data_IF_329460051960
#
_entry.id   IF_329460051960
#
_cell.length_a   1.000
_cell.length_b   1.000
_cell.length_c   1.000
_cell.angle_alpha   90.00
_cell.angle_beta   90.00
_cell.angle_gamma   90.00
#
_symmetry.space_group_name_H-M   'P 1'
#
loop_
_entity.id
_entity.type
_entity.pdbx_description
1 polymer ?
#
# COMPACT_ATOMS: atom_id res chain seq x y z
N UNK A 1 5.16 -2.05 -83.53
CA UNK A 1 5.61 -0.54 -84.89
C UNK A 1 6.96 -0.68 -84.71
N UNK A 2 6.87 -0.66 -86.26
CA UNK A 2 9.25 -0.54 -86.59
C UNK A 2 9.12 -2.27 -86.80
N UNK A 3 9.26 -3.07 -87.96
CA UNK A 3 10.36 -2.18 -89.47
C UNK A 3 11.57 -2.79 -88.82
N UNK A 4 12.47 -3.08 -89.56
CA UNK A 4 12.70 -3.95 -91.13
C UNK A 4 13.61 -4.67 -91.34
N UNK A 5 13.42 -5.44 -92.40
CA UNK A 5 14.78 -5.95 -93.60
C UNK A 5 16.22 -6.16 -92.93
N UNK A 6 16.84 -6.67 -94.39
CA UNK A 6 16.56 -7.62 -95.21
C UNK A 6 17.93 -8.10 -95.36
N UNK A 7 18.14 -9.75 -96.67
CA UNK A 7 19.44 -10.25 -96.62
C UNK A 7 19.43 -11.30 -97.59
N UNK A 8 18.46 -11.00 -98.74
CA UNK A 8 18.29 -12.06 -99.76
C UNK A 8 19.88 -12.04 -100.84
N UNK A 9 20.42 -13.59 -101.02
CA UNK A 9 21.12 -13.40 -101.81
C UNK A 9 21.67 -14.60 -102.91
N UNK A 10 20.97 -15.02 -103.99
CA UNK A 10 21.05 -15.95 -104.74
C UNK A 10 22.17 -15.36 -106.12
N UNK A 11 22.60 -16.32 -106.56
CA UNK A 11 23.72 -16.50 -107.74
C UNK A 11 23.67 -17.64 -107.83
N UNK A 12 23.33 -18.15 -109.34
CA UNK A 12 23.30 -19.07 -110.17
C UNK A 12 24.18 -19.31 -111.12
N UNK A 13 24.52 -20.47 -111.77
CA UNK A 13 25.40 -20.92 -112.83
C UNK A 13 26.64 -20.79 -112.64
N UNK A 14 27.56 -21.88 -113.55
CA UNK A 14 26.86 -22.81 -114.48
C UNK A 14 27.96 -23.55 -114.98
N UNK A 15 28.01 -24.69 -115.67
CA UNK A 15 28.60 -25.60 -117.09
C UNK A 15 29.83 -26.18 -116.60
N UNK A 16 29.70 -27.57 -117.19
CA UNK A 16 31.10 -28.86 -116.82
C UNK A 16 31.19 -28.15 -118.41
N UNK A 17 32.81 -29.24 -118.35
CA UNK A 17 32.04 -30.16 -119.72
C UNK A 17 33.06 -30.84 -119.16
N UNK A 18 32.49 -32.77 -119.55
CA UNK A 18 33.17 -33.96 -119.90
C UNK A 18 34.11 -34.44 -120.35
N UNK A 19 34.99 -35.41 -120.18
CA UNK A 19 35.43 -36.40 -121.06
C UNK A 19 36.57 -37.13 -120.26
N UNK A 20 36.08 -38.44 -120.25
CA UNK A 20 36.97 -39.56 -120.30
C UNK A 20 36.83 -40.52 -119.19
N UNK A 21 36.57 -41.57 -119.81
CA UNK A 21 36.85 -42.83 -119.44
C UNK A 21 38.02 -43.43 -119.46
N UNK A 22 38.71 -44.67 -118.41
CA UNK A 22 38.16 -45.76 -117.77
C UNK A 22 39.12 -46.25 -116.93
N UNK A 23 38.77 -46.95 -116.14
CA UNK A 23 39.61 -48.92 -115.84
C UNK A 23 39.41 -49.03 -114.35
N UNK A 24 39.09 -50.22 -113.98
CA UNK A 24 39.75 -51.04 -112.79
C UNK A 24 40.19 -50.76 -111.56
N UNK A 25 39.59 -51.37 -110.39
CA UNK A 25 39.72 -51.85 -109.50
C UNK A 25 40.73 -51.95 -108.90
N UNK A 26 41.26 -51.15 -107.83
CA UNK A 26 41.66 -51.42 -106.93
C UNK A 26 41.19 -51.42 -105.43
N UNK A 27 40.55 -52.25 -104.63
CA UNK A 27 40.10 -51.92 -103.51
C UNK A 27 41.60 -52.38 -102.92
N UNK A 28 41.80 -51.36 -102.45
CA UNK A 28 42.95 -51.12 -100.87
C UNK A 28 42.54 -50.05 -99.82
N UNK A 29 42.00 -49.94 -98.94
CA UNK A 29 42.10 -49.31 -97.99
C UNK A 29 42.96 -48.20 -97.19
N UNK A 30 42.15 -47.00 -97.68
CA UNK A 30 42.67 -45.93 -96.45
C UNK A 30 41.51 -44.93 -95.95
N UNK A 31 40.51 -45.39 -95.95
CA UNK A 31 39.30 -44.40 -95.89
C UNK A 31 38.67 -44.51 -94.44
N UNK A 32 38.75 -46.24 -93.51
CA UNK A 32 38.07 -46.43 -92.73
C UNK A 32 38.84 -45.76 -91.81
N UNK A 33 40.43 -45.22 -91.22
CA UNK A 33 40.95 -44.67 -90.41
C UNK A 33 40.32 -43.00 -90.51
N UNK A 34 40.61 -42.37 -91.41
CA UNK A 34 39.56 -40.90 -91.32
C UNK A 34 38.37 -40.82 -91.18
N UNK A 35 37.42 -41.97 -91.30
CA UNK A 35 36.43 -42.07 -91.07
C UNK A 35 36.08 -42.58 -88.94
N UNK A 36 37.16 -43.09 -88.36
CA UNK A 36 36.76 -43.75 -87.43
C UNK A 36 37.40 -42.49 -86.79
N UNK A 37 38.56 -41.62 -86.98
CA UNK A 37 39.07 -40.17 -86.19
C UNK A 37 37.90 -39.14 -86.15
N UNK A 38 37.28 -39.05 -87.64
CA UNK A 38 36.02 -37.74 -87.71
C UNK A 38 34.56 -38.67 -86.52
N UNK A 39 34.66 -40.12 -86.73
CA UNK A 39 33.77 -40.92 -85.23
C UNK A 39 33.74 -40.06 -84.01
N UNK A 40 35.16 -40.59 -83.95
CA UNK A 40 35.50 -40.26 -82.41
C UNK A 40 35.48 -38.36 -82.08
N UNK A 41 36.03 -37.75 -83.08
CA UNK A 41 35.84 -36.86 -82.88
C UNK A 41 34.30 -36.02 -82.84
N UNK A 42 33.28 -36.76 -83.57
CA UNK A 42 32.47 -36.19 -83.39
C UNK A 42 31.54 -36.41 -81.81
N UNK A 43 32.38 -37.72 -81.47
CA UNK A 43 31.42 -38.32 -80.09
C UNK A 43 31.99 -37.20 -78.78
N UNK A 44 33.22 -37.07 -79.14
CA UNK A 44 33.84 -36.18 -78.20
C UNK A 44 33.31 -34.62 -78.17
N UNK A 45 33.23 -34.46 -79.48
CA UNK A 45 32.24 -33.17 -79.37
C UNK A 45 30.71 -33.37 -78.21
N UNK A 46 30.20 -34.33 -79.08
CA UNK A 46 28.93 -34.80 -78.63
C UNK A 46 28.93 -34.38 -76.63
N UNK A 47 30.30 -35.03 -76.35
CA UNK A 47 29.93 -35.74 -74.78
C UNK A 47 30.52 -33.83 -73.93
N UNK A 48 31.45 -33.43 -74.73
CA UNK A 48 31.57 -31.38 -74.70
C UNK A 48 30.28 -31.17 -74.81
N UNK A 49 29.29 -31.23 -75.31
CA UNK A 49 27.91 -30.31 -75.62
C UNK A 49 27.17 -31.05 -74.56
N UNK A 50 27.05 -32.37 -73.97
CA UNK A 50 26.40 -32.62 -73.00
C UNK A 50 26.74 -32.23 -71.47
N UNK A 51 27.84 -32.31 -71.41
CA UNK A 51 29.00 -31.51 -70.32
C UNK A 51 28.66 -30.13 -69.86
N UNK A 52 28.70 -29.29 -70.92
CA UNK A 52 28.24 -27.90 -71.05
C UNK A 52 26.24 -27.54 -70.77
N UNK A 53 26.01 -28.70 -71.43
CA UNK A 53 24.49 -28.44 -70.77
C UNK A 53 24.38 -28.47 -69.41
N UNK A 54 24.95 -29.68 -68.92
CA UNK A 54 24.60 -30.12 -67.28
C UNK A 54 25.18 -29.02 -66.34
N UNK A 55 26.27 -28.64 -66.76
CA UNK A 55 26.85 -26.92 -66.46
C UNK A 55 25.65 -26.04 -66.33
N UNK A 56 24.82 -26.00 -67.53
CA UNK A 56 24.29 -25.01 -67.68
C UNK A 56 22.76 -24.94 -66.54
N UNK A 57 22.87 -26.55 -66.77
CA UNK A 57 21.33 -26.29 -65.83
C UNK A 57 21.40 -26.32 -64.04
N UNK A 58 22.90 -26.64 -63.81
CA UNK A 58 23.41 -26.99 -62.39
C UNK A 58 23.62 -25.24 -62.07
N UNK A 59 24.21 -24.06 -63.04
CA UNK A 59 24.35 -23.10 -62.82
C UNK A 59 23.00 -22.04 -62.88
N UNK A 60 21.79 -22.62 -63.92
CA UNK A 60 20.58 -22.27 -63.11
C UNK A 60 19.97 -22.50 -62.36
N UNK A 61 20.13 -23.72 -61.68
CA UNK A 61 19.54 -24.00 -60.25
C UNK A 61 20.29 -23.51 -59.31
N UNK A 62 21.40 -23.36 -59.20
CA UNK A 62 22.56 -22.29 -58.27
C UNK A 62 21.78 -21.26 -58.23
N UNK A 63 21.44 -20.13 -59.51
CA UNK A 63 20.69 -18.92 -59.45
C UNK A 63 19.51 -19.13 -59.28
N UNK A 64 18.94 -19.89 -59.32
CA UNK A 64 17.13 -19.97 -58.31
C UNK A 64 17.88 -20.20 -57.11
N UNK A 65 18.60 -21.22 -56.62
CA UNK A 65 18.96 -21.27 -55.24
C UNK A 65 19.23 -20.21 -54.25
N UNK A 66 20.18 -19.27 -55.42
CA UNK A 66 20.06 -17.82 -54.50
C UNK A 66 19.34 -17.07 -54.75
N UNK A 67 18.26 -16.71 -55.72
CA UNK A 67 17.21 -16.20 -55.63
C UNK A 67 16.61 -16.15 -54.43
N UNK A 68 16.16 -17.70 -53.81
CA UNK A 68 15.11 -18.38 -52.86
C UNK A 68 15.95 -17.48 -51.35
N UNK A 69 17.28 -18.06 -51.35
CA UNK A 69 18.30 -17.44 -50.19
C UNK A 69 18.32 -15.86 -50.21
N UNK A 70 17.89 -15.41 -51.67
CA UNK A 70 17.96 -14.02 -51.02
C UNK A 70 16.56 -13.56 -50.49
N UNK A 71 15.29 -13.77 -51.17
CA UNK A 71 14.03 -13.34 -50.59
C UNK A 71 14.08 -14.16 -49.01
N UNK A 72 14.18 -15.00 -48.57
CA UNK A 72 14.12 -15.39 -47.15
C UNK A 72 14.96 -14.79 -45.87
N UNK A 73 16.38 -14.38 -46.98
CA UNK A 73 17.12 -13.44 -45.88
C UNK A 73 16.18 -11.99 -45.93
N UNK A 74 15.81 -11.53 -46.44
CA UNK A 74 14.95 -10.11 -46.58
C UNK A 74 13.54 -10.11 -45.91
N UNK A 75 13.10 -11.65 -45.87
CA UNK A 75 11.65 -11.57 -44.81
C UNK A 75 12.13 -11.73 -43.57
N UNK A 76 13.49 -12.21 -43.30
CA UNK A 76 13.96 -12.51 -41.73
C UNK A 76 14.24 -11.39 -41.41
N UNK A 77 15.46 -10.25 -41.96
CA UNK A 77 15.50 -8.58 -41.97
C UNK A 77 14.00 -8.32 -41.40
N UNK A 78 13.03 -8.48 -42.26
CA UNK A 78 11.67 -7.73 -41.90
C UNK A 78 11.08 -8.18 -40.62
N UNK A 79 11.31 -9.38 -40.30
CA UNK A 79 10.80 -10.09 -38.95
C UNK A 79 11.62 -9.51 -37.50
N UNK A 80 12.78 -9.36 -38.06
CA UNK A 80 13.77 -8.68 -37.12
C UNK A 80 13.28 -7.78 -36.38
N UNK A 81 13.24 -6.70 -37.85
CA UNK A 81 13.26 -5.45 -37.25
C UNK A 81 11.71 -5.01 -36.86
N UNK A 82 11.00 -5.87 -37.46
CA UNK A 82 9.10 -5.86 -36.73
C UNK A 82 9.51 -6.53 -34.87
N UNK A 83 10.45 -7.44 -34.66
CA UNK A 83 10.32 -7.89 -33.17
C UNK A 83 10.94 -6.81 -33.02
N UNK A 84 12.02 -6.14 -32.93
CA UNK A 84 13.11 -4.70 -32.63
C UNK A 84 11.91 -3.89 -32.46
N UNK A 85 11.25 -3.57 -33.16
CA UNK A 85 9.94 -2.48 -32.80
C UNK A 85 9.30 -2.46 -31.39
N UNK A 86 8.55 -3.77 -31.73
CA UNK A 86 7.89 -4.36 -30.97
C UNK A 86 8.56 -4.25 -29.59
N UNK A 87 9.95 -4.95 -29.25
CA UNK A 87 10.37 -5.06 -28.10
C UNK A 87 10.90 -3.50 -27.75
N UNK A 88 11.18 -2.53 -28.44
CA UNK A 88 11.44 -1.62 -27.83
C UNK A 88 10.21 -0.65 -27.48
N UNK A 89 8.80 -0.54 -28.07
CA UNK A 89 7.87 -0.09 -27.42
C UNK A 89 7.27 -0.97 -26.39
N UNK A 90 7.44 -2.63 -26.29
CA UNK A 90 7.65 -3.04 -24.87
C UNK A 90 8.66 -2.50 -23.43
N UNK A 91 9.22 -2.13 -24.08
CA UNK A 91 10.30 -1.55 -23.13
C UNK A 91 9.85 0.00 -22.45
N UNK A 92 9.26 0.89 -23.43
CA UNK A 92 8.40 2.20 -23.38
C UNK A 92 7.41 1.81 -21.94
N UNK A 93 6.49 0.97 -23.05
CA UNK A 93 4.97 0.59 -22.07
C UNK A 93 5.57 0.17 -20.24
N UNK A 94 6.59 -0.52 -19.63
CA UNK A 94 7.22 -0.66 -18.94
C UNK A 94 7.74 -0.04 -17.89
N UNK A 95 8.47 1.23 -18.95
CA UNK A 95 8.86 2.37 -18.38
C UNK A 95 7.72 3.19 -17.87
N UNK A 96 7.24 3.36 -18.52
CA UNK A 96 5.73 4.08 -17.98
C UNK A 96 5.11 3.96 -17.37
N UNK A 97 4.60 2.62 -17.03
CA UNK A 97 3.72 1.55 -16.22
C UNK A 97 4.32 2.04 -14.30
N UNK A 98 6.26 1.30 -14.90
CA UNK A 98 6.60 1.81 -13.76
C UNK A 98 7.15 3.35 -12.94
N UNK A 99 6.67 4.45 -13.61
CA UNK A 99 6.01 5.46 -13.05
C UNK A 99 5.00 5.90 -12.79
N UNK A 100 3.94 5.38 -13.72
CA UNK A 100 2.97 5.02 -12.47
C UNK A 100 2.65 4.63 -11.52
N UNK A 101 3.37 2.96 -11.39
CA UNK A 101 3.59 2.49 -9.46
C UNK A 101 4.31 3.34 -9.17
N UNK A 102 5.38 4.03 -9.37
CA UNK A 102 6.04 5.17 -8.07
C UNK A 102 5.21 6.04 -7.72
N UNK A 103 3.97 7.12 -8.95
CA UNK A 103 3.32 8.05 -8.65
C UNK A 103 2.46 7.01 -7.58
N UNK A 104 1.78 6.24 -7.74
CA UNK A 104 0.57 5.76 -7.27
C UNK A 104 1.20 5.06 -5.64
N UNK A 105 1.89 4.32 -5.56
CA UNK A 105 3.57 4.86 -4.05
C UNK A 105 2.90 5.91 -2.96
N UNK A 106 3.76 6.81 -3.84
CA UNK A 106 3.77 8.55 -3.26
C UNK A 106 2.19 8.96 -2.49
N UNK A 107 1.34 8.07 -3.97
CA UNK A 107 -0.02 9.22 -3.52
C UNK A 107 -0.79 8.67 -2.52
N UNK A 108 -0.69 6.60 -2.43
CA UNK A 108 -0.92 6.17 -1.22
C UNK A 108 -0.36 6.36 0.32
N UNK A 109 1.28 6.49 0.06
CA UNK A 109 1.74 6.72 1.19
C UNK A 109 1.57 8.37 1.80
N UNK A 110 1.08 9.40 1.04
CA UNK A 110 0.20 10.66 1.29
C UNK A 110 -1.27 10.51 1.68
N UNK A 111 -1.52 9.47 1.08
CA UNK A 111 -3.09 9.29 1.67
C UNK A 111 -3.44 8.83 3.37
N UNK A 112 -2.08 7.69 3.71
CA UNK A 112 -1.98 7.17 4.80
C UNK A 112 -1.74 7.68 5.69
N UNK A 113 -0.56 9.30 5.39
CA UNK A 113 -0.56 10.36 6.59
C UNK A 113 -1.34 11.09 6.83
N UNK A 114 -2.69 11.49 5.76
CA UNK A 114 -3.34 12.08 6.15
C UNK A 114 -4.23 11.46 6.63
N UNK A 115 -4.95 10.13 7.14
CA UNK A 115 -5.43 9.03 7.62
C UNK A 115 -5.03 9.68 8.82
N UNK A 116 -4.03 9.13 9.26
CA UNK A 116 -2.91 9.31 10.38
C UNK A 116 -3.17 11.29 11.03
N UNK A 117 -3.58 11.81 10.30
CA UNK A 117 -3.42 12.95 10.68
C UNK A 117 -5.64 13.22 11.27
N UNK A 118 -5.65 12.23 10.33
CA UNK A 118 -7.34 13.48 10.57
C UNK A 118 -7.75 11.82 11.90
N UNK A 119 -7.07 11.07 11.78
CA UNK A 119 -7.78 10.49 13.58
C UNK A 119 -7.07 10.98 14.49
N UNK A 120 -5.99 11.40 14.47
CA UNK A 120 -5.63 11.79 15.53
C UNK A 120 -6.16 13.30 15.88
N UNK A 121 -6.62 13.72 14.59
CA UNK A 121 -7.82 14.92 15.03
C UNK A 121 -9.00 14.82 15.84
N UNK A 122 -9.38 13.51 15.05
CA UNK A 122 -10.72 12.90 15.76
C UNK A 122 -10.53 13.04 17.27
N UNK A 123 -9.25 12.31 17.95
CA UNK A 123 -9.07 11.71 19.01
C UNK A 123 -8.70 13.37 19.51
N UNK A 124 -8.37 14.31 19.03
CA UNK A 124 -8.14 15.42 20.50
C UNK A 124 -9.76 16.53 20.44
N UNK A 125 -10.57 15.81 19.36
CA UNK A 125 -11.80 16.82 18.91
C UNK A 125 -12.79 16.08 20.08
N UNK A 126 -12.58 14.68 20.49
CA UNK A 126 -13.21 13.70 21.08
C UNK A 126 -12.91 14.01 22.63
N UNK A 127 -11.86 14.55 22.89
CA UNK A 127 -11.34 14.25 24.11
C UNK A 127 -11.66 15.90 24.80
N UNK A 128 -11.69 16.82 23.57
CA UNK A 128 -12.19 18.29 23.89
C UNK A 128 -13.59 18.78 24.19
N UNK A 129 -14.15 17.44 23.50
CA UNK A 129 -15.55 17.42 23.95
C UNK A 129 -15.92 17.36 24.92
N UNK A 130 -15.36 15.33 25.58
CA UNK A 130 -15.71 15.66 26.64
C UNK A 130 -15.02 16.32 27.54
N UNK A 131 -13.75 17.09 27.14
CA UNK A 131 -13.74 18.22 28.68
C UNK A 131 -15.05 19.32 28.88
N UNK A 132 -15.40 19.40 27.61
CA UNK A 132 -16.49 20.81 27.56
C UNK A 132 -17.63 20.39 28.23
N UNK A 133 -18.08 19.06 28.11
CA UNK A 133 -19.28 18.34 28.34
C UNK A 133 -19.14 18.66 30.17
N UNK A 134 -17.95 17.91 30.50
CA UNK A 134 -17.21 17.82 31.98
C UNK A 134 -17.19 19.41 32.67
N UNK A 135 -17.39 20.11 31.97
CA UNK A 135 -16.88 21.59 32.34
C UNK A 135 -18.73 21.97 32.47
N UNK A 136 -19.39 21.78 31.54
CA UNK A 136 -20.71 22.39 31.46
C UNK A 136 -21.44 22.04 32.88
N UNK A 137 -21.16 20.56 32.86
CA UNK A 137 -21.97 20.27 34.01
C UNK A 137 -21.39 21.03 35.56
N UNK A 138 -19.98 20.81 35.48
CA UNK A 138 -19.67 21.63 36.76
C UNK A 138 -20.02 23.05 36.93
N UNK A 139 -20.07 23.41 35.73
CA UNK A 139 -20.71 24.95 35.94
C UNK A 139 -21.91 25.10 36.56
N UNK A 140 -23.48 23.95 35.99
CA UNK A 140 -24.30 23.86 36.30
C UNK A 140 -24.66 23.76 37.49
N UNK A 141 -23.68 22.52 38.36
CA UNK A 141 -23.89 22.19 39.99
C UNK A 141 -23.20 23.38 40.52
N UNK A 142 -22.08 24.70 39.75
CA UNK A 142 -21.82 25.76 40.95
C UNK A 142 -23.12 26.70 40.60
N UNK A 143 -23.73 27.15 39.77
CA UNK A 143 -25.09 28.04 39.65
C UNK A 143 -25.97 27.59 40.93
N UNK A 144 -26.25 26.02 40.54
CA UNK A 144 -27.29 25.48 41.72
C UNK A 144 -26.63 26.15 43.46
N UNK A 145 -25.50 25.37 43.45
CA UNK A 145 -24.86 26.02 44.85
C UNK A 145 -25.32 27.11 44.93
N UNK A 146 -24.92 28.06 44.34
CA UNK A 146 -24.99 29.99 44.30
C UNK A 146 -26.53 30.34 44.50
N UNK A 147 -27.62 29.69 43.54
CA UNK A 147 -28.92 29.82 43.86
C UNK A 147 -29.26 29.21 45.35
N UNK A 148 -28.84 28.18 45.64
CA UNK A 148 -28.73 27.68 47.17
C UNK A 148 -28.26 28.89 48.47
N UNK A 149 -27.45 28.73 48.12
CA UNK A 149 -26.47 30.03 48.75
C UNK A 149 -27.45 30.86 49.05
N UNK A 150 -27.91 31.54 47.87
CA UNK A 150 -28.41 33.11 47.51
C UNK A 150 -30.38 32.69 48.37
N UNK A 151 -30.82 31.72 48.36
CA UNK A 151 -32.30 31.48 48.96
C UNK A 151 -31.78 31.43 50.95
N UNK A 152 -30.92 31.16 51.04
CA UNK A 152 -30.18 31.00 52.33
C UNK A 152 -29.88 32.06 52.81
N UNK A 153 -29.45 32.80 52.07
CA UNK A 153 -28.94 34.75 52.94
C UNK A 153 -30.08 35.12 52.44
N UNK A 154 -30.99 35.01 51.93
CA UNK A 154 -32.10 35.75 51.73
C UNK A 154 -33.16 35.04 53.26
N UNK A 155 -32.89 34.26 53.67
CA UNK A 155 -33.66 33.32 54.99
C UNK A 155 -32.94 33.83 55.94
N UNK A 156 -31.81 33.82 56.17
CA UNK A 156 -30.76 34.71 57.21
C UNK A 156 -31.37 36.55 57.28
N UNK A 157 -31.51 36.56 56.52
CA UNK A 157 -31.79 38.78 55.97
C UNK A 157 -33.23 38.54 56.94
N UNK A 158 -34.06 38.04 56.40
CA UNK A 158 -35.36 37.83 56.90
C UNK A 158 -35.53 37.76 58.12
N UNK A 159 -34.94 37.11 58.96
CA UNK A 159 -34.91 36.70 60.39
C UNK A 159 -33.90 37.80 61.25
N UNK A 160 -32.89 38.49 60.44
CA UNK A 160 -32.31 39.66 61.09
C UNK A 160 -33.09 40.59 61.26
N UNK A 161 -34.56 40.48 59.79
CA UNK A 161 -35.03 41.86 59.66
C UNK A 161 -35.87 41.50 60.85
N UNK A 162 -36.20 40.74 61.32
CA UNK A 162 -37.65 40.10 62.02
C UNK A 162 -37.11 40.46 63.71
N UNK A 163 -35.73 39.79 63.70
CA UNK A 163 -35.29 40.38 65.36
C UNK A 163 -35.12 41.84 65.35
N UNK A 164 -34.02 42.40 64.41
CA UNK A 164 -34.53 44.07 64.02
C UNK A 164 -36.15 44.98 64.82
N UNK A 165 -37.10 43.98 64.17
CA UNK A 165 -38.47 44.60 64.53
C UNK A 165 -38.55 44.37 65.90
N UNK A 166 -38.62 43.39 66.20
CA UNK A 166 -38.82 42.92 67.36
C UNK A 166 -37.79 43.77 68.62
N UNK A 167 -36.74 43.86 68.32
CA UNK A 167 -35.97 44.63 69.65
C UNK A 167 -36.25 46.40 69.64
N UNK A 168 -36.41 47.04 68.02
CA UNK A 168 -36.56 47.70 68.01
C UNK A 168 -38.20 48.16 68.88
N UNK A 169 -39.44 47.21 68.63
CA UNK A 169 -40.43 47.13 69.48
C UNK A 169 -40.20 47.11 70.92
N UNK A 170 -39.01 46.41 71.40
CA UNK A 170 -38.78 46.49 72.80
C UNK A 170 -38.17 47.52 73.36
N UNK A 171 -37.44 48.34 72.26
CA UNK A 171 -36.72 49.59 72.88
C UNK A 171 -37.85 50.74 73.28
N UNK A 172 -38.82 50.60 71.99
CA UNK A 172 -40.12 51.44 72.41
C UNK A 172 -40.86 51.71 73.51
N UNK A 173 -41.20 49.70 73.59
CA UNK A 173 -42.07 49.76 74.63
C UNK A 173 -41.10 50.26 76.34
N UNK A 174 -39.88 50.48 76.14
CA UNK A 174 -38.83 50.37 77.36
C UNK A 174 -38.85 51.66 77.40
N UNK A 175 -38.53 52.48 76.10
CA UNK A 175 -38.72 53.85 76.26
C UNK A 175 -39.78 54.59 77.04
N UNK A 176 -41.47 54.04 76.42
CA UNK A 176 -42.62 54.63 76.97
C UNK A 176 -42.25 53.99 78.68
N UNK A 177 -42.21 52.84 78.79
CA UNK A 177 -42.17 52.51 80.19
C UNK A 177 -41.44 54.11 80.79
N UNK A 178 -40.32 54.11 80.72
CA UNK A 178 -38.84 55.35 81.08
C UNK A 178 -39.86 56.61 81.48
N UNK A 179 -40.62 56.95 80.30
CA UNK A 179 -41.70 58.49 80.32
C UNK A 179 -42.58 58.44 81.13
N UNK A 180 -43.19 56.82 81.75
CA UNK A 180 -44.50 57.21 82.79
C UNK A 180 -43.02 56.87 84.15
N UNK A 181 -42.08 56.70 84.43
CA UNK A 181 -41.21 56.72 85.48
C UNK A 181 -39.98 57.10 85.60
N UNK A 182 -39.80 58.94 86.46
CA UNK A 182 -38.12 59.09 86.43
C UNK A 182 -37.22 58.07 87.55
N UNK A 183 -36.90 56.97 87.44
CA UNK A 183 -36.10 56.95 88.72
C UNK A 183 -34.81 56.12 88.39
N UNK A 184 -33.57 56.16 88.79
CA UNK A 184 -32.32 56.03 89.02
C UNK A 184 -31.91 54.66 88.96
N UNK A 185 -31.23 53.59 87.92
CA UNK A 185 -29.78 53.52 88.49
C UNK A 185 -29.42 51.86 87.98
N UNK A 186 -27.56 52.63 87.30
CA UNK A 186 -26.80 51.62 87.14
C UNK A 186 -26.49 50.77 88.45
N UNK A 187 -25.12 49.81 88.38
CA UNK A 187 -24.60 49.02 87.14
C UNK A 187 -24.46 47.45 87.94
N UNK A 188 -23.93 46.38 87.31
CA UNK A 188 -23.08 45.73 87.88
C UNK A 188 -22.97 44.10 86.93
N UNK A 189 -21.79 44.30 86.15
CA UNK A 189 -20.21 43.55 86.21
C UNK A 189 -20.56 41.93 86.87
N UNK A 190 -19.82 41.00 86.44
CA UNK A 190 -19.28 39.93 86.42
C UNK A 190 -19.14 38.77 85.45
N UNK A 191 -18.06 38.29 84.63
CA UNK A 191 -16.72 37.34 85.16
C UNK A 191 -17.48 36.05 84.78
N UNK A 192 -16.89 35.58 83.34
CA UNK A 192 -15.38 34.68 83.61
C UNK A 192 -15.49 33.47 83.33
N UNK A 193 -15.57 32.45 82.57
CA UNK A 193 -15.07 31.35 82.55
C UNK A 193 -13.95 30.69 81.19
N UNK A 194 -12.91 30.15 81.37
CA UNK A 194 -11.68 29.57 80.53
C UNK A 194 -11.28 28.09 81.20
N UNK A 195 -11.57 27.20 80.45
CA UNK A 195 -10.47 25.97 81.05
C UNK A 195 -10.71 25.31 79.70
N UNK A 196 -9.88 24.47 78.91
CA UNK A 196 -9.08 23.98 79.27
C UNK A 196 -9.05 22.50 78.90
N UNK A 197 -9.05 21.63 78.27
CA UNK A 197 -7.78 20.28 78.16
C UNK A 197 -7.33 19.37 77.31
N UNK A 198 -6.12 19.48 76.68
CA UNK A 198 -5.08 18.39 75.70
C UNK A 198 -5.87 16.97 75.22
N UNK A 199 -5.83 16.94 73.89
CA UNK A 199 -5.01 16.28 72.92
C UNK A 199 -4.11 14.56 73.58
N UNK A 200 -4.00 13.34 72.94
CA UNK A 200 -4.62 13.22 71.85
C UNK A 200 -4.41 11.31 71.82
N UNK A 201 -4.36 10.55 70.77
CA UNK A 201 -4.94 9.55 69.74
C UNK A 201 -4.99 8.29 70.14
N UNK A 202 -5.73 7.25 69.39
CA UNK A 202 -5.31 6.33 68.62
C UNK A 202 -5.79 6.39 66.83
N UNK A 203 -4.87 5.40 66.06
CA UNK A 203 -5.24 4.77 65.31
C UNK A 203 -6.46 3.97 64.82
N UNK A 204 -7.05 3.67 63.96
CA UNK A 204 -7.55 2.56 63.75
C UNK A 204 -7.98 2.89 61.92
N UNK A 205 -7.14 2.35 61.42
CA UNK A 205 -7.52 1.20 59.91
C UNK A 205 -8.86 1.48 58.77
N UNK A 206 -8.24 1.74 58.00
CA UNK A 206 -8.70 1.93 56.63
C UNK A 206 -8.89 0.62 56.61
N UNK A 207 -10.31 -0.21 56.45
CA UNK A 207 -10.43 -1.64 55.73
C UNK A 207 -10.07 -1.49 54.25
N UNK A 208 -9.16 -1.42 53.56
CA UNK A 208 -8.92 -2.00 51.99
C UNK A 208 -9.66 -3.03 52.09
N UNK A 209 -10.42 -3.47 51.03
CA UNK A 209 -11.03 -4.20 50.03
C UNK A 209 -9.10 -5.61 49.48
N UNK A 210 -9.78 -6.55 49.53
CA UNK A 210 -8.29 -7.68 49.25
C UNK A 210 -8.18 -7.43 47.45
N UNK A 211 -6.81 -6.84 47.11
CA UNK A 211 -6.86 -7.10 45.89
C UNK A 211 -7.03 -8.06 45.25
N UNK A 212 -8.11 -8.13 44.02
CA UNK A 212 -8.01 -8.66 42.84
C UNK A 212 -6.79 -8.71 42.47
N UNK A 213 -6.04 -9.85 41.76
CA UNK A 213 -4.96 -10.34 41.55
C UNK A 213 -4.65 -9.30 39.91
N UNK A 214 -4.60 -8.26 39.74
CA UNK A 214 -4.44 -7.63 38.86
C UNK A 214 -2.62 -7.79 38.54
N UNK A 215 -2.65 -8.03 37.01
CA UNK A 215 -1.38 -8.53 36.98
C UNK A 215 -0.45 -7.10 36.59
N UNK A 216 1.19 -7.24 36.73
CA UNK A 216 1.68 -5.46 37.12
C UNK A 216 1.84 -5.12 35.43
N UNK A 217 1.36 -3.96 35.33
CA UNK A 217 1.66 -3.60 33.99
C UNK A 217 2.77 -3.59 33.02
N UNK A 218 4.00 -4.28 33.90
CA UNK A 218 5.07 -4.01 33.44
C UNK A 218 5.58 -5.03 33.08
N UNK A 219 5.00 -6.08 33.58
CA UNK A 219 4.92 -7.67 33.25
C UNK A 219 4.11 -7.98 31.82
N UNK A 220 3.83 -7.29 31.71
CA UNK A 220 2.33 -7.35 31.05
C UNK A 220 3.08 -6.49 29.50
N UNK A 221 3.65 -6.13 30.23
CA UNK A 221 4.66 -5.20 28.69
C UNK A 221 5.78 -6.00 27.98
N UNK A 222 6.43 -6.09 29.12
CA UNK A 222 7.69 -7.24 28.99
C UNK A 222 7.06 -8.48 28.17
N UNK A 223 6.26 -8.91 28.40
CA UNK A 223 5.75 -10.28 27.25
C UNK A 223 5.23 -9.92 26.14
N UNK A 224 4.08 -9.11 25.66
CA UNK A 224 3.81 -7.84 24.42
C UNK A 224 5.26 -7.56 23.97
N UNK A 225 6.05 -7.14 24.30
CA UNK A 225 7.48 -6.72 24.03
C UNK A 225 8.30 -7.81 22.93
N UNK A 226 8.09 -9.33 23.83
CA UNK A 226 8.79 -10.12 23.07
C UNK A 226 7.56 -11.23 21.80
N UNK A 227 6.20 -10.74 21.88
CA UNK A 227 5.20 -10.68 20.49
C UNK A 227 5.40 -9.83 19.51
N UNK A 228 6.37 -9.42 18.64
CA UNK A 228 6.46 -8.39 18.01
C UNK A 228 5.25 -9.03 16.84
N UNK A 229 4.72 -10.31 16.70
CA UNK A 229 3.93 -10.76 15.14
C UNK A 229 2.50 -10.09 15.90
N UNK A 230 2.16 -9.51 16.65
CA UNK A 230 0.71 -9.09 17.28
C UNK A 230 1.22 -7.71 16.82
N UNK A 231 1.88 -7.22 16.26
CA UNK A 231 1.90 -5.50 15.63
C UNK A 231 1.86 -4.61 17.09
N UNK A 232 1.60 -3.37 16.35
CA UNK A 232 1.14 -1.93 17.18
C UNK A 232 0.03 -1.51 17.37
N UNK A 233 -1.01 -1.90 16.47
CA UNK A 233 -1.93 -1.24 16.53
C UNK A 233 -3.21 -1.69 18.10
N UNK A 234 -4.55 -0.57 17.63
CA UNK A 234 -5.48 -0.56 18.53
C UNK A 234 -5.85 -2.22 19.08
N UNK A 235 -5.36 -3.27 18.56
CA UNK A 235 -5.69 -4.06 19.24
C UNK A 235 -5.12 -4.93 20.25
N UNK A 236 -3.70 -4.42 20.38
CA UNK A 236 -2.87 -4.37 21.02
C UNK A 236 -2.67 -4.13 22.34
N UNK A 237 -3.46 -2.71 22.29
CA UNK A 237 -3.75 -1.90 23.68
C UNK A 237 -4.92 -2.68 23.98
N UNK A 238 -6.21 -2.99 23.26
CA UNK A 238 -7.12 -3.49 23.98
C UNK A 238 -6.60 -5.04 24.71
N UNK A 239 -5.83 -6.10 24.26
CA UNK A 239 -5.00 -7.16 24.72
C UNK A 239 -3.77 -6.80 26.11
N UNK A 240 -3.61 -5.49 25.83
CA UNK A 240 -2.70 -5.38 27.11
C UNK A 240 -3.41 -4.92 28.62
N UNK A 241 -4.81 -3.68 28.29
CA UNK A 241 -5.72 -3.38 28.83
C UNK A 241 -6.30 -4.82 30.10
N UNK A 242 -7.02 -5.80 28.83
CA UNK A 242 -7.69 -7.12 29.14
C UNK A 242 -6.58 -7.83 30.22
N UNK A 243 -5.21 -8.28 29.77
CA UNK A 243 -4.23 -8.99 30.65
C UNK A 243 -3.83 -7.92 31.96
N UNK A 244 -3.77 -6.71 31.93
CA UNK A 244 -3.88 -6.26 33.36
C UNK A 244 -4.99 -6.12 34.20
N UNK A 245 -5.98 -5.71 33.60
CA UNK A 245 -7.13 -6.68 34.55
C UNK A 245 -7.40 -8.09 34.72
N UNK A 246 -6.47 -9.17 34.49
CA UNK A 246 -6.55 -10.27 35.12
C UNK A 246 -6.91 -11.72 33.72
N UNK A 247 -7.38 -10.85 33.15
CA UNK A 247 -7.94 -11.41 32.01
C UNK A 247 -6.85 -12.88 31.50
N UNK A 248 -7.87 -14.22 31.30
CA UNK A 248 -6.80 -15.27 30.98
C UNK A 248 -6.56 -14.84 29.39
N UNK A 249 -5.04 -15.25 28.73
CA UNK A 249 -4.08 -14.60 27.63
C UNK A 249 -4.75 -15.30 26.38
N UNK A 250 -5.32 -17.03 27.18
CA UNK A 250 -6.45 -17.22 25.76
C UNK A 250 -7.13 -16.46 25.35
N UNK A 251 -8.70 -15.79 26.42
CA UNK A 251 -9.34 -15.35 26.32
C UNK A 251 -9.31 -13.82 25.54
N UNK A 252 -8.33 -12.80 26.45
CA UNK A 252 -7.68 -11.94 26.07
C UNK A 252 -7.36 -11.72 24.40
N UNK A 253 -6.62 -12.77 24.14
CA UNK A 253 -5.82 -12.85 22.48
C UNK A 253 -6.94 -13.19 21.57
N UNK A 254 -8.40 -13.75 22.09
CA UNK A 254 -9.43 -14.35 21.01
C UNK A 254 -10.15 -12.94 21.07
N UNK A 255 -10.46 -11.95 22.28
CA UNK A 255 -11.34 -10.97 22.10
C UNK A 255 -10.41 -9.87 21.23
N UNK A 256 -9.30 -9.95 21.66
CA UNK A 256 -8.63 -8.73 20.82
C UNK A 256 -8.85 -8.87 18.80
N UNK A 257 -8.22 -10.10 18.71
CA UNK A 257 -7.56 -10.36 17.56
C UNK A 257 -8.67 -11.68 16.51
N UNK A 258 -9.78 -12.05 17.25
CA UNK A 258 -10.64 -13.07 16.83
C UNK A 258 -9.76 -14.52 16.54
N UNK A 259 -9.06 -14.63 15.45
CA UNK A 259 -8.02 -15.69 15.61
C UNK A 259 -7.27 -15.82 15.94
N UNK A 260 -6.75 -16.68 17.04
CA UNK A 260 -5.65 -17.14 17.56
C UNK A 260 -4.08 -17.96 16.99
N UNK A 261 -3.78 -16.78 16.60
CA UNK A 261 -1.82 -17.54 16.60
C UNK A 261 -1.58 -18.50 17.59
N UNK A 262 -0.78 -19.35 17.14
CA UNK A 262 -0.61 -20.54 18.07
C UNK A 262 0.35 -20.25 18.87
N UNK A 263 1.79 -19.27 18.00
CA UNK A 263 2.88 -18.73 18.46
C UNK A 263 2.76 -17.84 19.50
N UNK A 264 1.75 -17.03 18.86
CA UNK A 264 1.91 -15.52 20.25
C UNK A 264 1.35 -16.57 21.45
N UNK A 265 0.41 -17.14 21.13
CA UNK A 265 -0.36 -17.51 22.42
C UNK A 265 0.91 -18.45 23.27
N UNK A 266 1.37 -19.26 22.96
CA UNK A 266 2.89 -20.07 23.67
C UNK A 266 3.81 -19.23 24.21
N UNK A 267 3.85 -17.66 23.98
CA UNK A 267 4.95 -17.18 24.37
C UNK A 267 3.87 -16.25 25.22
N UNK A 268 2.50 -15.81 25.35
CA UNK A 268 2.33 -15.60 26.05
C UNK A 268 1.82 -16.03 27.39
N UNK A 269 1.47 -17.16 27.31
CA UNK A 269 1.24 -18.21 28.25
C UNK A 269 2.55 -18.98 29.08
N UNK A 270 3.74 -18.68 28.49
CA UNK A 270 4.92 -19.08 29.01
C UNK A 270 5.92 -17.89 30.24
N UNK A 271 5.26 -16.79 29.93
CA UNK A 271 5.39 -15.49 30.66
C UNK A 271 4.68 -15.43 31.61
N UNK A 272 3.80 -14.69 30.78
CA UNK A 272 2.30 -14.21 32.22
C UNK A 272 1.87 -16.09 32.83
N UNK A 273 2.01 -16.70 32.92
CA UNK A 273 1.45 -18.16 33.18
C UNK A 273 0.27 -18.77 32.39
N UNK A 274 -0.04 -20.16 32.87
CA UNK A 274 -1.54 -20.68 32.47
C UNK A 274 -2.42 -20.07 33.57
N UNK A 275 -3.71 -19.83 33.21
CA UNK A 275 -4.57 -19.67 33.96
C UNK A 275 -5.21 -21.08 34.86
N UNK A 276 -4.88 -20.69 35.84
CA UNK A 276 -6.06 -21.89 36.51
C UNK A 276 -7.19 -21.99 36.95
#
# INVERSE_FOLDING_TARGET
>A
MAAAALGQGGGASTDLPAGGQATAAQVTEPDRGLDVAAAETQTAESDMRARLAELRDQAAEAEARLTDLRQQSAELERQVSGLTAQRDAAREEIAALEARRTEAEAALAQAQQREAELRQGLENATTRQTAAEAAALDAERRQAEAEQGFAEAQELRAIAEAALAETTAEVERATAARTVSPQEAEPAVAEEQQADASVPPPEDTVTADPPQQQRPAATVDAALARAPALGSGPQRAELRQRLIAGECPAEALRGAYGQINRQSLRVLVAELGACG
#
